data_IF_960549156159
#
_entry.id   IF_960549156159
#
_cell.length_a   1.000
_cell.length_b   1.000
_cell.length_c   1.000
_cell.angle_alpha   90.00
_cell.angle_beta   90.00
_cell.angle_gamma   90.00
#
_symmetry.space_group_name_H-M   'P 1'
#
loop_
_entity.id
_entity.type
_entity.pdbx_description
1 polymer ?
#
# COMPACT_ATOMS: atom_id res chain seq x y z
N UNK A 1 4.26 -13.82 8.35
CA UNK A 1 4.26 -12.31 7.88
C UNK A 1 5.33 -12.36 7.22
N UNK A 2 5.10 -12.07 5.51
CA UNK A 2 6.43 -12.16 5.14
C UNK A 2 7.91 -11.31 5.00
N UNK A 3 9.31 -12.03 5.39
CA UNK A 3 10.20 -11.37 5.31
C UNK A 3 10.37 -10.34 4.47
N UNK A 4 10.11 -10.62 3.34
CA UNK A 4 10.00 -9.58 2.23
C UNK A 4 9.25 -8.28 2.35
N UNK A 5 8.43 -8.04 2.62
CA UNK A 5 7.61 -6.79 3.58
C UNK A 5 8.36 -5.86 3.72
N UNK A 6 9.13 -6.31 4.57
CA UNK A 6 9.84 -4.96 5.44
C UNK A 6 11.06 -4.33 4.57
N UNK A 7 12.23 -4.79 3.52
CA UNK A 7 12.76 -4.02 2.77
C UNK A 7 11.96 -3.46 1.72
N UNK A 8 10.54 -3.54 1.29
CA UNK A 8 9.55 -2.60 0.63
C UNK A 8 9.37 -1.15 1.78
N UNK A 9 8.93 -1.91 2.83
CA UNK A 9 8.29 -0.46 3.24
C UNK A 9 9.95 0.36 3.51
N UNK A 10 10.93 0.17 3.92
CA UNK A 10 12.68 0.63 3.76
C UNK A 10 12.38 1.43 3.04
N UNK A 11 12.17 0.95 1.75
CA UNK A 11 12.69 1.83 0.46
C UNK A 11 11.16 2.80 0.20
N UNK A 12 10.11 2.45 0.44
CA UNK A 12 9.31 3.54 0.49
C UNK A 12 9.50 4.35 1.26
N UNK A 13 10.02 4.22 2.60
CA UNK A 13 10.02 5.47 4.02
C UNK A 13 11.18 6.49 3.15
N UNK A 14 12.76 5.61 2.39
CA UNK A 14 13.62 6.42 1.75
C UNK A 14 12.70 7.70 0.75
N UNK A 15 12.10 6.81 -0.42
CA UNK A 15 11.44 7.55 -1.39
C UNK A 15 10.44 9.25 -1.04
N UNK A 16 9.74 8.52 0.42
CA UNK A 16 9.22 9.42 1.05
C UNK A 16 10.24 10.35 1.39
N UNK A 17 11.12 10.40 2.13
CA UNK A 17 12.16 11.10 2.49
C UNK A 17 12.85 11.96 1.62
N UNK A 18 13.05 11.30 0.23
CA UNK A 18 13.59 12.21 -0.88
C UNK A 18 12.82 12.56 -1.35
N UNK A 19 11.41 12.89 -0.99
CA UNK A 19 10.32 13.51 -1.51
C UNK A 19 10.79 14.73 -0.88
N UNK A 20 10.70 14.85 0.85
CA UNK A 20 10.73 15.98 1.38
C UNK A 20 12.21 16.85 1.30
N UNK A 21 13.30 16.53 0.98
CA UNK A 21 14.18 16.69 1.05
C UNK A 21 13.90 17.70 -0.69
N UNK A 22 13.91 17.12 -1.87
CA UNK A 22 13.62 17.44 -2.68
C UNK A 22 12.96 19.29 -3.12
N UNK A 23 11.47 18.37 -2.27
CA UNK A 23 10.64 20.17 -2.09
C UNK A 23 10.96 20.89 -1.17
N UNK A 24 12.10 20.31 0.08
CA UNK A 24 12.26 21.68 0.54
C UNK A 24 13.63 22.85 0.11
N UNK A 25 14.58 21.79 -0.60
CA UNK A 25 15.51 22.46 -1.68
C UNK A 25 15.07 23.16 -3.00
N UNK A 26 14.04 22.61 -3.64
CA UNK A 26 12.70 23.57 -4.50
C UNK A 26 12.27 24.98 -3.44
N UNK A 27 12.32 24.64 -2.41
CA UNK A 27 11.23 26.23 -1.69
C UNK A 27 12.91 27.16 -1.30
N UNK A 28 13.60 26.38 -0.71
CA UNK A 28 14.98 27.26 -0.70
C UNK A 28 15.81 27.49 -1.67
N UNK A 29 15.33 27.49 -2.91
CA UNK A 29 15.85 28.00 -4.03
C UNK A 29 14.89 28.96 -4.78
N UNK A 30 13.96 28.73 -4.82
CA UNK A 30 12.61 29.83 -4.82
C UNK A 30 12.53 30.79 -4.43
N UNK A 31 12.93 30.92 -3.14
CA UNK A 31 13.10 32.07 -1.84
C UNK A 31 12.85 33.52 -2.38
N UNK A 32 13.44 33.99 -3.49
CA UNK A 32 12.89 34.84 -4.32
C UNK A 32 11.59 35.29 -4.77
N UNK A 33 11.10 33.87 -5.62
CA UNK A 33 10.19 34.38 -6.26
C UNK A 33 8.97 33.79 -5.45
N UNK A 34 7.90 35.03 -4.86
CA UNK A 34 6.73 34.72 -4.30
C UNK A 34 5.42 33.96 -4.50
N UNK A 35 5.49 33.10 -5.31
CA UNK A 35 4.92 32.35 -6.02
C UNK A 35 5.56 30.72 -5.73
N UNK A 36 4.71 30.76 -4.88
CA UNK A 36 4.96 28.88 -4.33
C UNK A 36 3.26 28.77 -4.96
N UNK A 37 3.52 27.13 -6.03
CA UNK A 37 2.77 26.70 -5.86
C UNK A 37 2.29 25.92 -5.33
N UNK A 38 0.85 25.67 -4.96
CA UNK A 38 0.17 24.96 -3.76
C UNK A 38 0.61 23.21 -4.16
N UNK A 39 0.83 22.77 -5.40
CA UNK A 39 1.25 21.61 -5.55
C UNK A 39 2.39 20.88 -4.98
N UNK A 40 3.55 22.24 -4.61
CA UNK A 40 4.73 21.66 -4.01
C UNK A 40 4.63 21.22 -2.53
N UNK A 41 3.52 22.27 -1.93
CA UNK A 41 2.72 21.79 -0.42
C UNK A 41 2.37 20.47 -0.53
N UNK A 42 1.39 20.24 -1.31
CA UNK A 42 0.44 18.99 -1.79
C UNK A 42 1.68 17.83 -1.46
N UNK A 43 2.84 17.76 -2.08
CA UNK A 43 3.57 17.10 -2.48
C UNK A 43 4.87 17.18 -0.93
N UNK A 44 4.73 17.49 -0.59
CA UNK A 44 5.44 17.93 0.98
C UNK A 44 4.84 16.75 1.90
N UNK A 45 3.48 17.90 1.98
CA UNK A 45 2.15 17.18 3.09
C UNK A 45 2.06 15.65 3.05
N UNK A 46 2.71 15.05 1.39
CA UNK A 46 2.28 13.17 1.11
C UNK A 46 3.68 13.10 1.20
N UNK A 47 5.10 13.30 1.33
CA UNK A 47 6.18 13.12 1.91
C UNK A 47 5.91 12.89 3.83
N UNK A 48 5.48 13.75 4.08
CA UNK A 48 5.19 14.06 5.95
C UNK A 48 4.07 13.07 6.03
N UNK A 49 2.73 12.88 5.60
CA UNK A 49 2.42 11.48 5.83
C UNK A 49 2.60 10.44 5.81
N UNK A 50 3.49 9.79 4.45
CA UNK A 50 4.12 8.85 4.27
C UNK A 50 5.24 8.02 5.19
N UNK A 51 5.95 9.25 5.62
CA UNK A 51 6.97 9.17 6.70
C UNK A 51 6.20 8.75 8.17
N UNK A 52 5.37 9.62 8.27
CA UNK A 52 5.21 9.95 9.65
C UNK A 52 3.23 8.88 10.10
N UNK A 53 2.91 8.72 9.14
CA UNK A 53 1.57 8.20 9.32
C UNK A 53 1.97 7.04 8.94
N UNK A 54 2.24 6.37 7.46
CA UNK A 54 2.27 5.78 6.48
C UNK A 54 3.11 4.09 7.29
N UNK A 55 4.77 4.94 7.14
CA UNK A 55 5.64 3.91 7.82
C UNK A 55 5.46 3.30 9.22
N UNK A 56 5.48 4.15 10.31
CA UNK A 56 5.02 3.55 11.70
C UNK A 56 3.57 3.11 11.66
N UNK A 57 2.28 2.91 10.88
CA UNK A 57 1.16 2.04 10.82
C UNK A 57 2.25 1.10 10.52
N UNK A 58 2.34 0.60 9.21
CA UNK A 58 2.52 -0.75 9.03
C UNK A 58 3.64 -1.32 9.59
N UNK A 59 4.70 -0.57 9.76
CA UNK A 59 5.11 -0.76 11.00
C UNK A 59 5.51 -2.06 12.41
N UNK A 60 4.03 -0.81 13.01
CA UNK A 60 3.36 -1.32 14.36
C UNK A 60 2.45 -2.58 14.08
N UNK A 61 1.81 -2.61 13.07
CA UNK A 61 0.84 -3.73 12.60
C UNK A 61 1.72 -5.25 12.69
N UNK A 62 2.47 -5.73 13.10
CA UNK A 62 2.88 -6.87 13.30
C UNK A 62 3.46 -7.25 14.23
N UNK A 63 3.08 -6.41 15.73
CA UNK A 63 3.91 -6.50 16.84
C UNK A 63 2.29 -6.14 17.55
N UNK A 64 1.34 -5.82 17.40
CA UNK A 64 0.79 -5.30 18.60
C UNK A 64 -1.09 -6.37 18.45
N UNK A 65 -1.63 -6.64 16.85
CA UNK A 65 -2.97 -7.42 17.15
C UNK A 65 -3.16 -8.50 16.19
N UNK A 66 -3.28 -9.90 16.37
CA UNK A 66 -2.89 -10.73 15.29
C UNK A 66 -4.37 -11.49 14.71
N UNK A 67 -5.30 -10.90 15.42
CA UNK A 67 -6.97 -11.87 14.68
C UNK A 67 -8.55 -11.02 13.78
N UNK A 68 -8.24 -9.81 14.14
CA UNK A 68 -9.58 -9.17 13.94
C UNK A 68 -9.90 -7.62 13.27
N UNK A 69 -8.94 -7.40 13.36
CA UNK A 69 -9.00 -5.51 12.93
C UNK A 69 -7.88 -5.57 11.58
N UNK A 70 -7.36 -6.91 11.10
CA UNK A 70 -6.24 -6.82 10.47
C UNK A 70 -6.77 -6.83 8.74
N UNK A 71 -7.86 -7.04 8.51
CA UNK A 71 -8.51 -7.39 7.19
C UNK A 71 -8.66 -6.22 6.09
N UNK A 72 -8.91 -4.65 6.66
CA UNK A 72 -9.26 -3.89 6.10
C UNK A 72 -8.45 -2.72 6.47
N UNK A 73 -8.08 -2.11 7.82
CA UNK A 73 -6.84 -0.54 7.87
C UNK A 73 -6.17 -0.89 7.26
N UNK A 74 -5.24 -1.63 6.70
CA UNK A 74 -4.27 -1.82 6.07
C UNK A 74 -3.96 -1.36 4.97
N UNK A 75 -4.87 -2.50 3.81
CA UNK A 75 -5.07 -2.30 2.69
C UNK A 75 -6.01 -0.62 2.41
N UNK A 76 -6.45 -0.07 3.21
CA UNK A 76 -7.34 0.86 3.45
C UNK A 76 -6.52 2.05 3.31
N UNK A 77 -5.53 2.02 4.45
CA UNK A 77 -4.37 3.11 4.63
C UNK A 77 -3.37 2.82 3.02
N UNK A 78 -2.91 1.85 2.62
CA UNK A 78 -2.25 1.76 1.47
C UNK A 78 -2.62 2.43 -0.06
N UNK A 79 -4.41 1.84 0.11
CA UNK A 79 -4.87 3.13 -1.04
C UNK A 79 -5.04 4.49 -0.92
N UNK A 80 -5.29 4.87 0.33
CA UNK A 80 -5.33 5.96 0.42
C UNK A 80 -3.84 7.17 0.12
N UNK A 81 -2.95 6.39 0.67
CA UNK A 81 -1.64 6.98 0.52
C UNK A 81 -1.29 6.25 -1.13
N UNK A 82 -1.47 5.74 -1.71
CA UNK A 82 -1.62 5.32 -3.15
C UNK A 82 -2.40 6.16 -4.13
N UNK A 83 -3.96 6.85 -3.46
CA UNK A 83 -4.29 7.82 -4.41
C UNK A 83 -3.40 8.97 -3.99
N UNK A 84 -2.53 9.72 -2.70
CA UNK A 84 -2.13 10.87 -2.74
C UNK A 84 -1.23 10.70 -3.55
N UNK A 85 0.06 9.75 -3.70
CA UNK A 85 0.77 9.92 -4.29
C UNK A 85 0.31 9.79 -6.23
N UNK A 86 -0.61 9.15 -6.23
CA UNK A 86 -1.11 8.94 -7.48
C UNK A 86 -1.60 10.92 -8.48
N UNK A 87 -2.60 11.04 -7.40
CA UNK A 87 -2.70 12.80 -7.31
C UNK A 87 -1.78 13.32 -7.60
N UNK A 88 -0.74 13.24 -6.68
CA UNK A 88 0.82 14.50 -6.94
C UNK A 88 1.25 14.36 -7.91
N UNK A 89 1.71 13.44 -8.45
CA UNK A 89 2.64 13.15 -9.64
C UNK A 89 1.87 13.95 -10.86
N UNK A 90 0.59 13.91 -10.81
CA UNK A 90 -0.06 14.45 -12.26
C UNK A 90 -0.53 15.86 -11.90
N UNK A 91 -0.31 16.34 -10.71
CA UNK A 91 -0.63 17.48 -10.69
C UNK A 91 0.92 18.04 -10.73
N UNK A 92 1.56 17.35 -10.49
CA UNK A 92 3.24 18.35 -10.36
C UNK A 92 3.86 18.10 -12.16
N UNK A 93 3.28 16.79 -12.88
CA UNK A 93 3.29 16.63 -14.10
C UNK A 93 2.50 17.88 -15.27
N UNK A 94 1.56 18.36 -14.75
CA UNK A 94 0.57 19.54 -15.12
C UNK A 94 0.80 20.55 -14.99
N UNK A 95 2.09 21.11 -14.11
CA UNK A 95 2.38 21.73 -13.57
C UNK A 95 3.45 22.54 -14.36
N UNK A 96 4.51 21.74 -14.88
CA UNK A 96 5.81 21.79 -15.79
C UNK A 96 5.48 21.88 -17.17
N UNK A 97 6.15 23.54 -17.23
CA UNK A 97 5.73 23.48 -18.61
C UNK A 97 6.61 23.06 -19.49
N UNK A 98 6.69 22.35 -21.20
CA UNK A 98 7.48 21.64 -21.62
C UNK A 98 9.31 21.61 -21.50
N UNK A 99 9.59 20.79 -21.79
CA UNK A 99 11.24 20.60 -21.41
C UNK A 99 12.45 21.88 -21.88
N UNK A 100 11.49 22.68 -23.13
CA UNK A 100 12.54 23.57 -24.24
C UNK A 100 12.31 25.22 -22.96
N UNK A 101 11.70 25.51 -22.17
CA UNK A 101 11.84 26.47 -21.58
C UNK A 101 12.43 26.51 -19.84
N UNK A 102 12.94 25.41 -19.53
CA UNK A 102 13.09 24.71 -18.25
C UNK A 102 14.51 24.07 -17.61
N UNK A 103 15.72 25.25 -18.21
CA UNK A 103 17.43 25.18 -17.98
C UNK A 103 17.86 25.69 -16.62
N UNK A 104 17.07 26.08 -15.63
CA UNK A 104 17.04 25.95 -14.17
C UNK A 104 17.32 24.36 -13.16
N UNK A 105 18.54 24.51 -12.68
CA UNK A 105 18.87 23.19 -11.73
C UNK A 105 17.54 23.09 -10.72
N UNK A 106 16.11 24.02 -10.40
CA UNK A 106 14.95 23.61 -9.59
C UNK A 106 14.28 23.25 -10.32
N UNK A 107 14.08 22.81 -11.62
CA UNK A 107 13.51 22.34 -12.72
C UNK A 107 13.86 20.82 -13.10
N UNK A 108 14.97 21.29 -13.42
CA UNK A 108 15.39 19.18 -12.98
C UNK A 108 15.07 18.52 -11.74
N UNK A 109 15.42 19.31 -10.75
CA UNK A 109 14.81 18.81 -9.44
C UNK A 109 13.42 17.97 -9.52
N UNK A 110 12.35 19.34 -9.57
CA UNK A 110 11.14 19.15 -10.12
C UNK A 110 10.71 17.87 -10.63
N UNK A 111 11.81 17.84 -11.85
CA UNK A 111 11.35 16.38 -13.19
C UNK A 111 11.81 15.42 -12.15
N UNK A 112 12.98 15.29 -11.71
CA UNK A 112 13.13 14.31 -10.58
C UNK A 112 12.17 13.61 -9.47
N UNK A 113 11.70 14.98 -9.10
CA UNK A 113 10.56 14.41 -8.14
C UNK A 113 9.16 14.25 -8.49
N UNK A 114 9.39 14.14 -9.76
CA UNK A 114 7.77 13.77 -10.76
C UNK A 114 7.97 11.96 -10.43
N UNK A 115 9.17 11.20 -10.67
CA UNK A 115 9.82 9.96 -11.36
C UNK A 115 9.90 9.11 -10.22
N UNK A 116 10.22 10.23 -8.88
CA UNK A 116 10.28 9.55 -7.31
C UNK A 116 9.03 9.21 -6.74
N UNK A 117 8.48 9.83 -6.94
CA UNK A 117 6.40 10.28 -7.11
C UNK A 117 5.72 8.79 -7.74
N UNK A 118 5.69 8.42 -8.86
CA UNK A 118 5.60 8.12 -9.69
C UNK A 118 6.16 6.72 -9.21
N UNK A 119 7.46 6.24 -9.00
CA UNK A 119 7.90 4.84 -8.57
C UNK A 119 7.39 4.57 -7.00
N UNK A 120 7.17 5.63 -6.35
CA UNK A 120 6.73 5.76 -4.89
C UNK A 120 5.34 5.12 -5.10
N UNK A 121 4.41 5.46 -6.29
CA UNK A 121 2.73 4.96 -6.52
C UNK A 121 2.80 3.83 -6.87
N UNK A 122 3.80 3.62 -7.66
CA UNK A 122 4.07 2.34 -8.43
C UNK A 122 4.01 1.12 -7.65
N UNK A 123 5.06 1.42 -6.13
CA UNK A 123 5.37 0.30 -5.16
C UNK A 123 3.86 0.37 -4.45
N UNK A 124 2.90 1.02 -3.99
CA UNK A 124 1.67 0.93 -3.05
C UNK A 124 0.63 0.46 -3.88
N UNK A 125 0.37 0.44 -5.26
CA UNK A 125 -0.55 -0.23 -6.34
C UNK A 125 0.58 -2.02 -6.15
N UNK A 126 1.13 -1.82 -6.42
CA UNK A 126 2.15 -3.37 -6.02
C UNK A 126 1.52 -4.30 -4.93
N UNK A 127 1.93 -3.41 -3.65
CA UNK A 127 1.56 -4.05 -1.88
C UNK A 127 0.48 -4.11 -1.96
N UNK A 128 -0.72 -3.32 -3.39
CA UNK A 128 -2.22 -3.25 -2.36
C UNK A 128 -2.73 -4.47 -3.43
N UNK A 129 -2.03 -4.37 -4.53
CA UNK A 129 -2.59 -5.89 -5.57
C UNK A 129 -2.31 -7.15 -4.52
N UNK A 130 -1.05 -7.65 -4.18
CA UNK A 130 -0.81 -8.19 -3.33
C UNK A 130 -1.60 -8.49 -1.91
N UNK A 131 -1.95 -7.93 -1.45
CA UNK A 131 -3.17 -7.55 -0.17
C UNK A 131 -4.27 -7.93 -0.34
N UNK A 132 -4.61 -7.65 -2.33
CA UNK A 132 -5.85 -7.98 -2.09
C UNK A 132 -6.20 -9.27 -2.54
N UNK A 133 -4.72 -9.84 -3.22
CA UNK A 133 -4.85 -11.31 -3.62
C UNK A 133 -4.85 -12.52 -2.53
N UNK A 134 -4.05 -12.11 -1.32
CA UNK A 134 -4.33 -12.72 -0.47
C UNK A 134 -5.40 -12.97 0.28
N UNK A 135 -6.38 -11.81 0.41
CA UNK A 135 -7.39 -11.77 1.39
C UNK A 135 -8.87 -12.65 0.50
N UNK A 136 -8.71 -12.29 -1.13
CA UNK A 136 -9.24 -13.25 -1.94
C UNK A 136 -8.95 -14.83 -1.53
N UNK A 137 -7.82 -15.01 -1.72
CA UNK A 137 -7.08 -16.44 -1.44
C UNK A 137 -7.75 -16.88 0.42
N UNK A 138 -7.49 -16.39 1.23
CA UNK A 138 -7.57 -16.79 2.23
C UNK A 138 -9.37 -17.14 2.67
N UNK A 139 -10.01 -16.20 1.93
CA UNK A 139 -11.45 -16.01 2.13
C UNK A 139 -11.88 -17.53 1.44
N UNK A 140 -11.51 -17.69 0.24
CA UNK A 140 -11.49 -19.14 -0.41
C UNK A 140 -11.14 -20.34 0.45
N UNK A 141 -10.04 -20.30 1.03
CA UNK A 141 -9.66 -21.39 1.97
C UNK A 141 -10.31 -21.69 3.34
N UNK A 142 -10.97 -20.46 3.80
CA UNK A 142 -12.29 -20.87 4.82
C UNK A 142 -13.14 -21.09 4.39
N UNK A 143 -13.88 -20.85 2.88
CA UNK A 143 -14.56 -20.84 2.61
C UNK A 143 -15.13 -22.51 1.87
N UNK A 144 -13.78 -23.27 1.78
CA UNK A 144 -13.94 -24.81 1.94
C UNK A 144 -13.55 -25.45 2.99
N UNK A 145 -12.95 -24.69 4.28
CA UNK A 145 -13.02 -25.57 5.93
C UNK A 145 -14.67 -26.07 6.31
N UNK A 146 -15.40 -24.77 5.85
CA UNK A 146 -16.90 -24.69 6.40
C UNK A 146 -17.36 -25.62 5.69
N UNK A 147 -17.24 -26.15 4.25
CA UNK A 147 -18.01 -27.40 3.86
C UNK A 147 -18.20 -28.01 4.00
N UNK A 148 -16.45 -28.60 4.58
CA UNK A 148 -16.12 -29.37 4.69
C UNK A 148 -16.45 -30.56 5.93
N UNK A 149 -17.28 -29.89 7.16
CA UNK A 149 -17.50 -30.55 8.42
C UNK A 149 -18.94 -31.19 8.33
N UNK A 150 -19.81 -31.17 7.27
CA UNK A 150 -21.25 -31.06 7.36
C UNK A 150 -21.24 -32.68 6.07
N UNK A 151 -19.79 -32.69 5.37
CA UNK A 151 -19.89 -34.16 4.35
C UNK A 151 -19.60 -35.50 4.94
N UNK A 152 -18.26 -34.67 5.90
CA UNK A 152 -17.60 -35.57 6.79
C UNK A 152 -18.37 -36.46 7.91
N UNK A 153 -19.62 -35.87 8.76
CA UNK A 153 -20.34 -36.08 9.39
C UNK A 153 -21.63 -36.92 8.96
N UNK A 154 -22.16 -36.46 7.89
CA UNK A 154 -22.74 -37.44 6.84
C UNK A 154 -22.47 -38.54 6.29
N UNK A 155 -20.96 -38.86 6.33
CA UNK A 155 -20.74 -39.97 5.43
C UNK A 155 -20.46 -40.85 6.77
N UNK A 156 -19.74 -40.22 7.92
CA UNK A 156 -19.47 -41.26 9.49
C UNK A 156 -21.03 -41.54 10.07
N UNK A 157 -21.92 -40.77 10.10
CA UNK A 157 -23.76 -41.28 10.72
C UNK A 157 -24.06 -42.47 9.60
N UNK A 158 -23.58 -42.02 8.34
CA UNK A 158 -24.03 -43.52 7.35
C UNK A 158 -23.55 -44.29 7.09
N UNK A 159 -22.26 -44.68 7.45
CA UNK A 159 -21.96 -45.85 7.88
C UNK A 159 -21.99 -46.66 9.33
N UNK A 160 -22.43 -45.65 10.28
CA UNK A 160 -22.38 -46.19 11.66
C UNK A 160 -24.01 -47.10 11.28
N UNK A 161 -24.50 -46.56 10.86
CA UNK A 161 -26.70 -47.03 10.43
C UNK A 161 -26.81 -48.43 10.00
N UNK A 162 -25.27 -48.88 8.99
CA UNK A 162 -25.39 -50.11 8.09
C UNK A 162 -24.74 -51.36 9.07
N UNK A 163 -24.18 -51.00 9.81
CA UNK A 163 -23.52 -52.36 10.78
C UNK A 163 -24.27 -52.86 11.38
N UNK A 164 -25.59 -52.09 11.99
CA UNK A 164 -26.43 -52.58 13.31
C UNK A 164 -27.34 -53.45 12.36
N UNK A 165 -27.27 -54.01 11.03
CA UNK A 165 -28.31 -54.64 10.85
C UNK A 165 -27.93 -56.20 10.18
N UNK A 166 -26.86 -56.70 10.74
CA UNK A 166 -26.35 -57.61 9.72
C UNK A 166 -25.71 -58.90 10.66
N UNK A 167 -26.08 -59.41 12.05
CA UNK A 167 -25.64 -60.52 12.76
C UNK A 167 -27.14 -60.74 13.83
N UNK A 168 -28.05 -61.42 13.36
CA UNK A 168 -29.04 -62.06 13.26
C UNK A 168 -29.64 -63.21 12.37
N UNK A 169 -28.99 -64.41 12.15
CA UNK A 169 -29.19 -65.46 12.16
C UNK A 169 -28.44 -66.81 12.39
#
# INVERSE_FOLDING_TARGET
MLSWVYPLRVVQAIFALATIGVTAYVIGSLYSEWSFSNVVYFMLFNGCWTTAIAVPYLGMAPLWLPRFSHEFVIPAMEIITGGLWFSGFIAMAALIPGPGSCNFPSCHALQAQIVIAAVEWAMFAVTNYFAVLDLVNSRRGRKQENDQPVAEVNAQSGVSGQQNGQETV
#
